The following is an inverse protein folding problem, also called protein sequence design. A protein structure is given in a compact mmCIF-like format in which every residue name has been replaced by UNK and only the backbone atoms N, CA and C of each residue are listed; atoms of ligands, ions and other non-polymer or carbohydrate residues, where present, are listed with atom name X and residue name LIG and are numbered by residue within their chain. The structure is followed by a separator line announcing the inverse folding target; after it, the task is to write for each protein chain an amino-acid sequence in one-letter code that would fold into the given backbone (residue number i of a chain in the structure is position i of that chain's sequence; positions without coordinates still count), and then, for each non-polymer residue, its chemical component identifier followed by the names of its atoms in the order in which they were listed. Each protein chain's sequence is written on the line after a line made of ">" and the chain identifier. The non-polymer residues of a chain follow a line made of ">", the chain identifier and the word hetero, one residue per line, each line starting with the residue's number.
data_IF_797827402273
#
_entry.id   IF_797827402273
#
_cell.length_a   1.000
_cell.length_b   1.000
_cell.length_c   1.000
_cell.angle_alpha   90.00
_cell.angle_beta   90.00
_cell.angle_gamma   90.00
#
_symmetry.space_group_name_H-M   'P 1'
#
loop_
_entity.id
_entity.type
_entity.pdbx_description
1 polymer ?
#
# COMPACT_ATOMS: atom_id res chain seq x y z
N UNK A 1 15.35 6.32 -61.15
CA UNK A 1 14.93 7.34 -60.59
C UNK A 1 13.51 7.44 -60.54
N UNK A 2 13.36 6.79 -59.06
CA UNK A 2 11.70 6.89 -58.49
C UNK A 2 11.59 7.54 -57.38
N UNK A 3 11.10 8.05 -57.53
CA UNK A 3 11.01 9.36 -56.15
C UNK A 3 10.16 8.23 -55.16
N UNK A 4 10.26 7.77 -54.35
CA UNK A 4 9.91 7.12 -52.65
C UNK A 4 9.50 8.60 -52.30
N UNK A 5 7.68 8.41 -52.15
CA UNK A 5 7.00 9.19 -51.47
C UNK A 5 7.05 9.43 -50.19
N UNK A 6 6.78 10.01 -49.59
CA UNK A 6 7.32 10.51 -47.79
C UNK A 6 5.86 10.45 -47.58
N UNK A 7 5.68 9.45 -46.30
CA UNK A 7 4.38 9.65 -46.06
C UNK A 7 4.04 10.65 -45.49
N UNK A 8 2.86 10.76 -45.54
CA UNK A 8 1.79 12.54 -45.03
C UNK A 8 2.13 12.46 -43.68
N UNK A 9 1.81 13.12 -43.20
CA UNK A 9 1.69 12.91 -41.45
C UNK A 9 0.04 12.89 -40.93
N UNK A 10 -1.00 12.64 -42.08
CA UNK A 10 -2.06 12.00 -42.26
C UNK A 10 -2.31 10.64 -41.72
N UNK A 11 -1.28 9.93 -42.52
CA UNK A 11 -1.09 8.33 -42.53
C UNK A 11 -0.93 7.93 -40.97
N UNK A 12 -0.20 8.66 -40.21
CA UNK A 12 -0.08 8.53 -38.56
C UNK A 12 -1.41 8.47 -37.50
N UNK A 13 -2.59 9.41 -38.02
CA UNK A 13 -3.61 8.91 -37.21
C UNK A 13 -4.82 8.12 -37.21
N UNK A 14 -4.46 6.84 -37.75
CA UNK A 14 -5.75 5.87 -37.44
C UNK A 14 -4.85 4.41 -36.74
N UNK A 15 -3.72 5.11 -35.70
CA UNK A 15 -3.98 3.77 -34.96
C UNK A 15 -5.21 3.58 -34.08
N UNK A 16 -5.89 2.78 -33.75
CA UNK A 16 -7.03 2.14 -32.84
C UNK A 16 -6.73 2.82 -31.90
N UNK A 17 -7.40 3.52 -31.00
CA UNK A 17 -7.01 4.18 -29.94
C UNK A 17 -7.16 3.36 -28.58
N UNK A 18 -6.76 2.18 -28.30
CA UNK A 18 -6.84 1.63 -27.18
C UNK A 18 -5.83 0.05 -27.33
N UNK A 19 -4.91 0.12 -28.08
CA UNK A 19 -4.00 -1.29 -27.92
C UNK A 19 -3.08 -0.59 -27.13
N UNK A 20 -2.81 -1.89 -26.29
CA UNK A 20 -2.41 -1.78 -24.98
C UNK A 20 -1.07 -2.60 -25.52
N UNK A 21 0.25 -2.78 -24.77
CA UNK A 21 1.83 -2.69 -25.60
C UNK A 21 2.23 -3.58 -24.10
N UNK A 22 2.91 -4.17 -23.90
CA UNK A 22 3.58 -4.68 -22.76
C UNK A 22 5.19 -4.99 -23.47
N UNK A 23 5.77 -4.08 -22.98
CA UNK A 23 7.24 -3.88 -23.24
C UNK A 23 8.35 -5.19 -22.36
N UNK A 24 8.83 -5.89 -23.53
CA UNK A 24 9.02 -7.16 -23.35
C UNK A 24 10.19 -7.52 -22.51
N UNK A 25 11.02 -6.14 -22.57
CA UNK A 25 12.47 -6.14 -22.00
C UNK A 25 12.35 -5.28 -20.49
N UNK A 26 11.26 -5.02 -20.32
CA UNK A 26 11.38 -4.27 -18.76
C UNK A 26 10.09 -5.47 -18.02
N UNK A 27 8.97 -6.07 -19.06
CA UNK A 27 8.35 -7.06 -18.13
C UNK A 27 9.01 -8.08 -17.28
N UNK A 28 9.00 -8.36 -15.91
CA UNK A 28 9.28 -8.74 -14.58
C UNK A 28 8.23 -10.17 -14.62
N UNK A 29 7.48 -10.34 -15.16
CA UNK A 29 6.11 -11.71 -15.00
C UNK A 29 5.67 -11.92 -13.86
N UNK A 30 5.38 -10.91 -13.44
CA UNK A 30 4.48 -10.93 -12.43
C UNK A 30 2.90 -11.24 -12.09
N UNK A 31 2.40 -11.76 -13.32
CA UNK A 31 1.50 -11.50 -13.66
C UNK A 31 -0.19 -10.70 -12.83
N UNK A 32 0.09 -9.67 -12.54
CA UNK A 32 -0.83 -8.67 -11.87
C UNK A 32 -1.12 -8.30 -12.89
N UNK A 33 -1.10 -7.61 -14.26
CA UNK A 33 -2.59 -7.15 -15.60
C UNK A 33 -2.94 -8.81 -15.76
N UNK A 34 -2.14 -9.83 -15.94
CA UNK A 34 -3.36 -10.79 -16.32
C UNK A 34 -4.50 -11.69 -15.37
N UNK A 35 -4.03 -11.61 -14.13
CA UNK A 35 -4.70 -11.83 -13.33
C UNK A 35 -6.20 -10.35 -12.98
N UNK A 36 -5.68 -9.27 -13.29
CA UNK A 36 -6.76 -7.88 -13.04
C UNK A 36 -7.65 -8.27 -14.32
N UNK A 37 -6.71 -8.29 -15.51
CA UNK A 37 -7.60 -7.99 -17.31
C UNK A 37 -7.04 -8.82 -17.81
N UNK A 38 -8.09 -10.36 -17.70
CA UNK A 38 -7.33 -12.02 -18.67
C UNK A 38 -7.79 -11.89 -19.54
N UNK A 39 -8.84 -10.88 -20.17
CA UNK A 39 -9.30 -10.94 -21.23
C UNK A 39 -8.49 -9.87 -22.06
N UNK A 40 -7.28 -9.00 -21.46
CA UNK A 40 -6.55 -8.10 -22.65
C UNK A 40 -4.58 -8.63 -22.37
N UNK A 41 -4.71 -9.44 -21.63
CA UNK A 41 -3.40 -9.79 -20.86
C UNK A 41 -3.64 -11.22 -20.75
N UNK A 42 -2.47 -12.40 -21.52
CA UNK A 42 -1.99 -12.97 -21.23
C UNK A 42 -0.55 -13.79 -20.55
N UNK A 43 -0.18 -14.78 -20.60
CA UNK A 43 1.36 -15.29 -20.12
C UNK A 43 1.77 -16.23 -21.34
N UNK A 44 2.80 -15.57 -21.59
CA UNK A 44 3.75 -17.09 -22.51
C UNK A 44 3.63 -18.72 -21.68
N UNK A 45 3.64 -19.70 -21.96
CA UNK A 45 3.43 -21.17 -21.57
C UNK A 45 4.33 -21.12 -21.11
N UNK A 46 5.73 -20.45 -20.75
CA UNK A 46 6.73 -20.38 -19.72
C UNK A 46 6.58 -19.74 -18.62
N UNK A 47 5.45 -18.67 -18.79
CA UNK A 47 4.64 -17.28 -17.40
C UNK A 47 5.83 -16.99 -17.02
N UNK A 48 6.48 -16.11 -18.36
CA UNK A 48 7.54 -15.40 -17.62
C UNK A 48 7.56 -14.03 -18.16
N UNK A 49 6.53 -13.53 -19.20
CA UNK A 49 6.28 -12.65 -19.99
C UNK A 49 4.76 -12.36 -19.94
N UNK A 50 4.12 -11.31 -19.74
CA UNK A 50 3.30 -10.76 -20.31
C UNK A 50 3.03 -10.35 -21.63
N UNK A 51 2.13 -10.88 -22.19
CA UNK A 51 1.85 -10.53 -23.89
C UNK A 51 -0.08 -9.76 -23.80
N UNK A 52 -0.03 -9.07 -24.61
CA UNK A 52 -1.62 -8.36 -25.17
C UNK A 52 -2.45 -9.62 -25.24
N UNK A 53 -4.07 -10.18 -25.11
CA UNK A 53 -4.66 -10.55 -25.47
C UNK A 53 -5.32 -10.04 -26.82
N UNK A 54 -5.49 -10.22 -27.71
CA UNK A 54 -6.43 -9.63 -28.99
C UNK A 54 -7.88 -8.31 -28.40
N UNK A 55 -7.02 -7.14 -29.18
CA UNK A 55 -7.87 -5.63 -28.85
C UNK A 55 -9.28 -5.84 -27.76
N UNK A 56 -9.07 -5.48 -26.67
CA UNK A 56 -9.39 -5.64 -25.44
C UNK A 56 -11.08 -4.45 -26.14
N UNK A 57 -12.01 -4.26 -26.04
CA UNK A 57 -13.15 -3.30 -26.50
C UNK A 57 -12.63 -2.13 -25.81
N UNK A 58 -12.58 -0.92 -27.10
CA UNK A 58 -12.50 0.56 -26.42
C UNK A 58 -13.16 0.58 -25.08
N UNK A 59 -12.58 1.51 -24.26
CA UNK A 59 -13.42 1.88 -23.10
C UNK A 59 -13.87 0.83 -22.07
N UNK A 60 -13.16 -0.21 -22.12
CA UNK A 60 -13.79 -1.50 -21.25
C UNK A 60 -13.08 -1.02 -20.25
N UNK A 61 -11.75 -0.66 -20.04
CA UNK A 61 -11.05 -0.01 -19.36
C UNK A 61 -10.57 0.69 -18.64
N UNK A 62 -10.34 1.62 -17.95
CA UNK A 62 -9.31 3.11 -17.71
C UNK A 62 -7.92 2.88 -17.56
N UNK A 63 -7.19 3.53 -18.91
CA UNK A 63 -5.46 3.41 -19.23
C UNK A 63 -5.21 3.58 -18.19
N UNK A 64 -5.03 4.30 -17.08
CA UNK A 64 -4.90 4.85 -16.32
C UNK A 64 -4.25 3.88 -14.74
N UNK A 65 -5.83 3.25 -14.81
CA UNK A 65 -6.49 2.04 -14.09
C UNK A 65 -5.21 0.80 -14.65
N UNK A 66 -5.49 0.26 -15.63
CA UNK A 66 -4.61 -0.57 -16.40
C UNK A 66 -2.93 -0.23 -16.42
N UNK A 67 -2.56 0.80 -16.81
CA UNK A 67 -0.90 0.89 -16.79
C UNK A 67 -0.90 0.55 -15.02
N UNK A 68 -0.97 1.46 -14.23
CA UNK A 68 -0.94 1.55 -12.79
C UNK A 68 -0.60 0.10 -12.09
N UNK A 69 -1.47 -0.50 -12.62
CA UNK A 69 -0.80 -2.18 -12.15
C UNK A 69 0.52 -2.89 -12.59
N UNK A 70 1.02 -2.27 -13.64
CA UNK A 70 2.30 -3.29 -14.08
C UNK A 70 3.43 -2.41 -12.92
N UNK A 71 3.80 -3.60 -12.11
CA UNK A 71 4.81 -2.76 -11.13
C UNK A 71 6.21 -2.57 -11.77
N UNK A 72 6.36 -2.85 -13.13
CA UNK A 72 7.89 -2.60 -13.82
C UNK A 72 7.07 -1.58 -15.14
N UNK A 73 6.21 -0.75 -14.88
CA UNK A 73 5.69 -0.02 -15.94
C UNK A 73 5.65 -0.07 -17.33
N UNK A 74 5.76 -1.72 -17.24
CA UNK A 74 5.70 -2.12 -18.83
C UNK A 74 4.28 -2.04 -19.39
N UNK A 75 3.82 -2.09 -19.51
CA UNK A 75 2.34 -1.30 -19.75
C UNK A 75 2.24 0.20 -20.20
N UNK A 76 1.81 0.05 -21.53
CA UNK A 76 1.67 1.57 -22.19
C UNK A 76 0.68 1.21 -23.80
N UNK A 77 0.09 2.91 -23.60
CA UNK A 77 -0.45 2.95 -24.51
C UNK A 77 -0.01 3.96 -25.97
N UNK A 78 0.08 3.61 -27.18
CA UNK A 78 0.42 4.36 -27.77
C UNK A 78 -0.27 5.82 -27.45
N UNK A 79 0.19 6.80 -27.93
CA UNK A 79 -0.23 8.36 -28.01
C UNK A 79 -1.20 8.84 -26.81
N UNK A 80 -1.09 8.13 -25.33
CA UNK A 80 -1.47 8.24 -24.30
C UNK A 80 -0.45 8.95 -23.46
N UNK A 81 -1.19 10.28 -22.86
CA UNK A 81 -0.23 10.93 -21.91
C UNK A 81 0.40 10.50 -20.59
N UNK A 82 -0.05 9.84 -20.32
CA UNK A 82 -0.35 9.21 -18.75
C UNK A 82 0.81 7.81 -19.14
N UNK A 83 1.68 7.73 -19.79
CA UNK A 83 2.23 6.86 -20.33
C UNK A 83 3.86 6.90 -19.62
N UNK A 84 4.65 6.20 -18.85
CA UNK A 84 5.64 5.94 -17.90
C UNK A 84 6.78 6.69 -18.53
N UNK A 85 6.96 6.34 -20.00
CA UNK A 85 8.10 6.61 -20.46
C UNK A 85 7.36 8.03 -21.44
N UNK A 86 6.63 8.78 -21.24
CA UNK A 86 5.97 10.31 -21.87
C UNK A 86 6.85 11.61 -20.83
N UNK A 87 7.37 10.76 -19.54
CA UNK A 87 7.79 11.64 -18.96
C UNK A 87 9.35 11.66 -19.04
N UNK A 88 10.10 11.29 -20.12
CA UNK A 88 11.09 11.14 -19.93
C UNK A 88 12.70 10.37 -20.89
N UNK A 89 11.94 9.64 -21.89
CA UNK A 89 12.57 8.94 -22.85
C UNK A 89 12.44 8.71 -23.85
N UNK A 90 13.16 9.08 -25.12
CA UNK A 90 12.75 8.71 -26.08
C UNK A 90 13.19 7.15 -26.66
N UNK A 91 12.01 6.57 -27.18
CA UNK A 91 12.37 5.07 -27.33
C UNK A 91 12.69 5.63 -29.25
N UNK A 92 13.86 4.58 -28.88
CA UNK A 92 14.64 3.97 -30.40
C UNK A 92 13.89 3.13 -30.46
N UNK A 93 12.69 2.88 -31.78
CA UNK A 93 12.20 1.70 -32.56
C UNK A 93 12.66 0.84 -33.53
N UNK A 94 13.24 -0.40 -32.68
CA UNK A 94 14.03 -1.32 -33.26
C UNK A 94 12.76 -2.21 -34.07
N UNK A 95 12.01 -1.76 -35.53
CA UNK A 95 11.07 -2.16 -35.73
C UNK A 95 11.77 -2.78 -36.73
N UNK A 96 12.15 -4.13 -36.82
CA UNK A 96 12.89 -4.69 -37.56
C UNK A 96 13.51 -6.74 -37.27
N UNK A 97 12.50 -7.46 -37.45
CA UNK A 97 12.39 -8.65 -38.26
C UNK A 97 11.76 -9.50 -37.63
N UNK A 98 11.26 -9.89 -38.99
CA UNK A 98 9.79 -10.44 -39.31
C UNK A 98 10.70 -12.01 -39.51
N UNK A 99 10.20 -12.64 -38.28
CA UNK A 99 10.23 -14.07 -38.07
C UNK A 99 9.03 -14.92 -38.70
N UNK A 100 9.95 -15.03 -39.77
CA UNK A 100 9.17 -15.98 -41.16
C UNK A 100 7.92 -17.14 -40.17
N UNK A 101 6.95 -17.35 -40.97
CA UNK A 101 6.19 -18.57 -40.31
C UNK A 101 6.94 -19.84 -40.81
N UNK A 102 7.10 -20.78 -39.49
CA UNK A 102 7.33 -22.28 -40.16
C UNK A 102 5.77 -22.79 -39.66
N UNK A 103 5.89 -23.39 -40.70
CA UNK A 103 3.93 -24.31 -40.67
C UNK A 103 4.60 -25.73 -40.15
N UNK A 104 3.64 -26.33 -39.03
CA UNK A 104 4.13 -27.09 -38.25
C UNK A 104 2.99 -27.66 -37.44
N UNK A 105 1.99 -28.83 -38.18
CA UNK A 105 1.65 -29.51 -38.12
C UNK A 105 0.43 -29.75 -36.87
N UNK A 106 -0.59 -30.44 -37.26
CA UNK A 106 -1.73 -31.19 -36.40
C UNK A 106 -1.11 -32.00 -35.42
N UNK A 107 -2.10 -31.24 -34.13
CA UNK A 107 -2.43 -32.31 -32.85
C UNK A 107 -3.14 -32.36 -32.52
N UNK A 108 -4.17 -33.46 -32.49
CA UNK A 108 -4.93 -34.03 -32.05
C UNK A 108 -4.90 -33.83 -30.50
N UNK A 109 -5.87 -33.05 -29.76
CA UNK A 109 -5.70 -32.67 -27.99
C UNK A 109 -7.17 -33.85 -27.72
N UNK A 110 -6.66 -34.77 -26.64
CA UNK A 110 -7.38 -35.30 -25.55
C UNK A 110 -7.61 -35.61 -24.57
N UNK A 111 -8.20 -33.60 -23.77
CA UNK A 111 -8.04 -33.52 -22.06
C UNK A 111 -9.31 -32.74 -22.09
N UNK A 112 -10.60 -33.54 -22.47
CA UNK A 112 -11.38 -32.96 -21.40
C UNK A 112 -10.94 -33.97 -20.26
N UNK A 113 -10.51 -33.24 -19.32
CA UNK A 113 -10.69 -33.22 -18.17
C UNK A 113 -11.39 -32.86 -17.05
N UNK A 114 -12.32 -33.51 -16.57
CA UNK A 114 -13.61 -32.72 -15.99
C UNK A 114 -12.87 -32.32 -14.62
N UNK A 115 -12.84 -31.05 -14.33
CA UNK A 115 -12.66 -30.44 -12.80
C UNK A 115 -14.02 -30.90 -11.65
N UNK A 116 -13.24 -31.91 -11.39
CA UNK A 116 -14.37 -32.08 -9.63
C UNK A 116 -13.93 -31.25 -8.62
N UNK A 117 -14.88 -30.31 -8.36
CA UNK A 117 -14.40 -29.87 -6.98
C UNK A 117 -14.44 -30.94 -5.72
N UNK A 118 -12.46 -30.71 -5.46
CA UNK A 118 -12.38 -31.33 -4.08
C UNK A 118 -13.02 -30.99 -2.36
N UNK A 119 -14.09 -31.71 -2.37
CA UNK A 119 -15.01 -31.86 -1.10
C UNK A 119 -13.86 -31.58 -0.07
N UNK A 120 -12.70 -31.67 0.26
CA UNK A 120 -11.85 -31.49 1.19
C UNK A 120 -11.00 -30.52 1.89
N UNK A 121 -11.68 -29.13 1.60
CA UNK A 121 -11.03 -27.77 2.22
C UNK A 121 -11.94 -27.75 3.52
N UNK A 122 -11.97 -28.30 4.53
CA UNK A 122 -12.41 -27.89 5.63
C UNK A 122 -11.25 -26.39 5.67
N UNK A 123 -12.13 -25.65 5.68
CA UNK A 123 -11.24 -24.31 6.09
C UNK A 123 -10.91 -23.76 7.85
N UNK A 124 -9.58 -24.26 7.98
CA UNK A 124 -8.69 -23.33 9.05
C UNK A 124 -9.12 -22.56 9.44
N UNK A 125 -10.14 -22.80 10.62
CA UNK A 125 -10.63 -21.34 10.80
C UNK A 125 -9.60 -20.75 11.32
N UNK A 126 -9.35 -19.26 10.44
CA UNK A 126 -8.33 -18.44 10.97
C UNK A 126 -8.79 -17.81 12.42
N UNK A 127 -7.39 -18.01 13.61
CA UNK A 127 -8.24 -17.59 14.62
C UNK A 127 -7.75 -16.09 15.00
N UNK A 128 -8.79 -15.49 14.53
CA UNK A 128 -9.33 -13.86 14.82
C UNK A 128 -8.82 -13.73 16.14
N UNK A 129 -7.58 -12.52 16.17
CA UNK A 129 -7.26 -12.33 17.49
C UNK A 129 -8.54 -11.87 18.42
N UNK A 130 -8.35 -12.44 19.84
CA UNK A 130 -9.53 -12.43 20.39
C UNK A 130 -9.90 -11.19 20.84
N UNK A 131 -11.29 -10.70 20.95
CA UNK A 131 -12.00 -9.89 20.49
C UNK A 131 -11.62 -8.83 22.14
N UNK A 132 -11.03 -7.68 21.96
CA UNK A 132 -10.91 -6.86 23.53
C UNK A 132 -11.55 -6.83 24.38
N UNK A 133 -13.03 -6.44 23.92
CA UNK A 133 -13.76 -6.78 24.52
C UNK A 133 -15.03 -7.53 24.84
N UNK A 134 -14.22 -8.62 26.18
CA UNK A 134 -14.94 -10.13 26.15
C UNK A 134 -16.31 -9.50 26.83
N UNK A 135 -16.28 -8.22 28.16
CA UNK A 135 -17.38 -8.11 29.50
C UNK A 135 -18.64 -7.48 28.39
N UNK A 136 -19.85 -7.83 29.30
CA UNK A 136 -21.15 -6.80 28.86
C UNK A 136 -20.90 -5.46 28.97
N UNK A 137 -20.53 -5.16 30.49
CA UNK A 137 -20.04 -3.90 30.67
C UNK A 137 -19.34 -2.94 29.55
N UNK A 138 -18.13 -3.55 28.91
CA UNK A 138 -17.03 -2.92 28.30
C UNK A 138 -17.91 -3.03 27.11
N UNK A 139 -18.85 -3.57 26.29
CA UNK A 139 -19.88 -3.40 25.53
C UNK A 139 -20.76 -2.34 25.54
N UNK A 140 -21.24 -2.60 26.54
CA UNK A 140 -22.19 -1.51 27.15
C UNK A 140 -21.35 -0.14 27.19
N UNK A 141 -20.28 -0.17 27.69
CA UNK A 141 -19.81 1.41 27.42
C UNK A 141 -19.14 2.00 26.60
N UNK A 142 -18.99 0.87 25.27
CA UNK A 142 -18.53 1.20 23.60
C UNK A 142 -19.81 1.86 23.09
N UNK A 143 -21.03 1.10 23.47
CA UNK A 143 -22.04 1.82 23.08
C UNK A 143 -22.71 2.78 23.68
N UNK A 144 -22.83 3.28 24.70
CA UNK A 144 -22.71 4.56 25.36
C UNK A 144 -22.01 5.79 24.70
N UNK A 145 -20.50 5.25 24.22
CA UNK A 145 -19.70 6.12 23.65
C UNK A 145 -19.84 6.18 22.17
N UNK A 146 -20.99 5.52 21.82
CA UNK A 146 -20.65 5.44 20.18
C UNK A 146 -21.23 7.21 19.60
N UNK A 147 -22.16 7.65 19.58
CA UNK A 147 -22.22 9.50 19.73
C UNK A 147 -20.78 9.99 19.20
N UNK A 148 -19.56 9.56 20.42
CA UNK A 148 -18.60 10.84 20.67
C UNK A 148 -17.46 9.73 19.31
N UNK A 149 -17.60 8.60 19.35
CA UNK A 149 -16.66 7.77 18.53
C UNK A 149 -17.28 8.37 16.89
N UNK A 150 -18.32 8.31 17.01
CA UNK A 150 -18.60 8.64 15.53
C UNK A 150 -18.45 9.83 15.21
N UNK A 151 -17.91 11.25 15.36
CA UNK A 151 -17.12 12.09 15.64
C UNK A 151 -16.00 11.94 14.46
N UNK A 152 -15.38 10.90 15.12
CA UNK A 152 -13.93 10.61 14.40
C UNK A 152 -13.75 10.57 13.19
N UNK A 153 -12.62 10.70 12.53
CA UNK A 153 -12.52 10.63 10.99
C UNK A 153 -12.80 8.97 10.67
N UNK A 154 -13.45 9.29 9.23
CA UNK A 154 -13.53 7.67 9.10
C UNK A 154 -12.46 6.34 9.27
N UNK A 155 -11.37 6.62 9.00
CA UNK A 155 -10.35 5.63 9.11
C UNK A 155 -10.05 5.43 10.63
N UNK A 156 -10.23 6.06 11.94
CA UNK A 156 -10.03 5.68 13.28
C UNK A 156 -11.65 4.68 13.50
N UNK A 157 -12.97 4.96 12.83
CA UNK A 157 -13.95 4.38 13.55
C UNK A 157 -13.88 3.11 12.41
N UNK A 158 -13.59 2.82 11.19
CA UNK A 158 -13.03 1.95 10.79
C UNK A 158 -12.18 0.76 11.66
N UNK A 159 -11.38 1.40 12.08
CA UNK A 159 -10.02 0.29 12.95
C UNK A 159 -10.98 -0.03 14.34
N UNK A 160 -11.76 0.72 14.96
CA UNK A 160 -12.73 0.24 15.80
C UNK A 160 -13.47 -0.58 15.00
N UNK A 161 -14.11 -0.44 14.07
CA UNK A 161 -15.20 -1.66 13.68
C UNK A 161 -14.41 -3.25 13.60
N UNK A 162 -13.27 -3.19 13.09
CA UNK A 162 -12.70 -4.20 12.49
C UNK A 162 -12.14 -4.55 14.03
N UNK A 163 -11.57 -3.91 15.11
CA UNK A 163 -11.61 -4.56 16.65
C UNK A 163 -13.03 -5.06 17.24
N UNK A 164 -13.95 -4.63 17.06
CA UNK A 164 -14.78 -4.71 17.84
C UNK A 164 -15.65 -5.82 17.29
N UNK A 165 -15.44 -6.32 15.82
CA UNK A 165 -16.04 -7.70 15.22
C UNK A 165 -17.76 -7.78 15.57
N UNK A 166 -18.35 -6.99 15.88
CA UNK A 166 -19.89 -6.93 16.31
C UNK A 166 -20.97 -5.94 16.19
N UNK A 167 -21.51 -6.04 15.00
CA UNK A 167 -22.25 -5.09 14.55
C UNK A 167 -23.71 -4.33 15.75
N UNK A 168 -24.00 -6.03 16.55
CA UNK A 168 -24.84 -5.38 17.23
C UNK A 168 -24.43 -4.38 18.57
N UNK A 169 -23.11 -4.34 18.71
CA UNK A 169 -22.63 -3.11 19.79
C UNK A 169 -21.95 -1.96 19.33
N UNK A 170 -20.80 -2.08 18.00
CA UNK A 170 -20.39 -1.10 16.94
C UNK A 170 -20.69 -1.26 15.68
N UNK A 171 -20.93 0.00 14.68
CA UNK A 171 -20.88 -0.24 13.67
C UNK A 171 -20.83 1.63 13.41
N UNK A 172 -19.23 1.72 12.22
CA UNK A 172 -19.07 2.84 12.20
C UNK A 172 -20.23 3.85 11.43
N UNK A 173 -20.74 3.11 10.68
CA UNK A 173 -22.43 3.86 10.14
C UNK A 173 -23.25 4.37 11.39
N UNK A 174 -23.62 3.49 12.18
CA UNK A 174 -24.33 3.99 13.26
C UNK A 174 -23.93 4.59 14.35
N UNK A 175 -22.82 4.64 14.59
CA UNK A 175 -21.60 5.94 15.15
C UNK A 175 -21.56 7.44 14.72
N UNK A 176 -21.52 7.45 13.52
CA UNK A 176 -21.62 8.48 12.61
C UNK A 176 -23.01 8.81 12.70
N UNK A 177 -24.24 8.56 12.36
CA UNK A 177 -25.38 8.83 12.56
C UNK A 177 -25.84 9.35 14.04
N UNK A 178 -25.42 8.64 15.18
CA UNK A 178 -25.70 8.80 16.29
C UNK A 178 -24.76 10.07 16.54
N UNK A 179 -23.85 10.58 15.86
CA UNK A 179 -23.21 11.60 15.88
C UNK A 179 -23.32 12.90 15.04
N UNK A 180 -24.37 12.70 13.96
CA UNK A 180 -24.86 13.79 13.61
C UNK A 180 -26.28 14.18 14.50
N UNK A 181 -27.15 13.65 14.73
CA UNK A 181 -27.58 13.36 15.77
C UNK A 181 -27.52 14.13 17.25
N UNK A 182 -26.37 13.57 17.52
CA UNK A 182 -26.25 14.50 18.68
C UNK A 182 -25.85 16.08 18.80
N UNK A 183 -24.77 16.02 17.34
CA UNK A 183 -24.96 17.32 16.77
C UNK A 183 -25.71 18.41 16.95
N UNK A 184 -26.39 17.94 16.20
CA UNK A 184 -27.83 18.91 16.22
C UNK A 184 -28.67 19.25 17.65
N UNK A 185 -28.43 18.50 18.43
CA UNK A 185 -28.85 18.66 20.21
C UNK A 185 -27.87 19.43 20.45
N UNK A 186 -26.62 19.23 20.59
CA UNK A 186 -25.39 20.03 21.26
C UNK A 186 -25.10 21.15 20.47
N UNK A 187 -25.28 21.60 19.18
CA UNK A 187 -25.52 23.29 18.72
C UNK A 187 -26.34 23.73 19.17
N UNK A 188 -27.38 23.26 19.32
CA UNK A 188 -28.32 23.93 19.68
C UNK A 188 -28.99 24.24 21.20
N UNK A 189 -28.52 22.97 22.11
CA UNK A 189 -28.10 23.28 23.55
C UNK A 189 -26.99 24.43 23.76
N UNK A 190 -26.36 24.55 23.58
CA UNK A 190 -24.80 25.02 23.22
C UNK A 190 -25.52 26.88 23.41
N UNK A 191 -26.03 27.22 22.16
CA UNK A 191 -26.72 28.38 21.66
C UNK A 191 -27.80 29.01 22.71
N UNK A 192 -28.45 27.56 23.15
CA UNK A 192 -29.60 28.16 23.82
C UNK A 192 -29.01 28.59 25.61
N UNK A 193 -27.76 27.68 26.37
CA UNK A 193 -27.22 28.23 27.06
C UNK A 193 -26.89 29.57 27.04
N UNK A 194 -26.24 29.75 25.81
CA UNK A 194 -25.58 31.20 25.60
C UNK A 194 -26.19 32.20 25.52
N UNK A 195 -27.44 32.29 24.57
CA UNK A 195 -28.38 33.06 25.14
C UNK A 195 -28.90 33.68 26.37
N UNK A 196 -29.33 32.21 26.99
CA UNK A 196 -30.01 32.45 28.37
C UNK A 196 -28.95 33.30 29.67
N UNK A 197 -27.32 32.73 29.41
CA UNK A 197 -26.56 33.27 29.93
C UNK A 197 -26.61 34.62 29.51
N UNK A 198 -26.70 35.28 28.02
CA UNK A 198 -26.53 36.72 27.62
C UNK A 198 -27.93 37.93 27.92
N UNK A 199 -29.10 36.91 28.87
CA UNK A 199 -29.91 37.54 29.45
C UNK A 199 -31.34 37.66 28.72
N UNK A 200 -31.20 36.68 27.93
CA UNK A 200 -32.50 36.22 26.63
C UNK A 200 -33.47 35.77 27.60
N UNK A 201 -34.74 35.93 27.73
CA UNK A 201 -35.77 35.44 28.16
C UNK A 201 -36.56 34.28 27.63
N UNK A 202 -36.94 33.39 28.64
CA UNK A 202 -37.11 32.05 28.09
C UNK A 202 -37.57 31.93 26.83
N UNK A 203 -39.05 32.92 26.69
CA UNK A 203 -40.06 33.13 25.72
C UNK A 203 -39.66 34.19 24.86
N UNK A 204 -38.68 34.74 24.69
CA UNK A 204 -38.13 35.77 24.08
C UNK A 204 -37.33 35.13 22.55
N UNK A 205 -37.93 35.84 22.19
CA UNK A 205 -37.07 36.14 19.88
C UNK A 205 -35.82 35.59 19.80
N UNK A 206 -35.25 36.22 20.90
CA UNK A 206 -33.84 35.97 21.02
C UNK A 206 -33.77 34.36 21.33
N UNK A 207 -33.97 33.61 21.87
CA UNK A 207 -34.22 32.36 22.45
C UNK A 207 -34.58 31.43 21.03
N UNK A 208 -35.70 32.22 20.82
CA UNK A 208 -36.32 31.03 18.81
C UNK A 208 -35.21 31.20 18.22
N UNK A 209 -34.19 32.77 18.09
CA UNK A 209 -33.07 32.97 16.71
C UNK A 209 -32.39 31.51 17.20
N UNK A 210 -31.83 31.29 18.40
CA UNK A 210 -31.05 30.58 19.09
C UNK A 210 -31.28 29.87 19.19
N UNK A 211 -32.87 28.85 19.04
CA UNK A 211 -33.16 27.29 18.54
C UNK A 211 -32.43 27.26 16.94
N UNK A 212 -33.34 27.84 16.53
CA UNK A 212 -33.34 27.69 14.92
C UNK A 212 -31.98 27.90 14.44
N UNK A 213 -31.18 28.59 15.14
CA UNK A 213 -29.88 28.62 14.56
C UNK A 213 -28.83 27.40 14.65
N UNK A 214 -29.32 26.99 16.07
CA UNK A 214 -28.73 25.63 16.70
C UNK A 214 -28.66 24.84 15.63
N UNK A 215 -29.74 24.33 15.33
CA UNK A 215 -30.76 23.06 14.30
C UNK A 215 -30.17 23.24 13.21
N UNK A 216 -30.11 24.39 12.94
CA UNK A 216 -29.62 24.63 11.46
C UNK A 216 -28.11 24.46 11.03
N UNK A 217 -27.23 24.70 11.92
CA UNK A 217 -25.98 24.65 11.74
C UNK A 217 -25.62 22.95 12.09
N UNK A 218 -26.50 22.24 12.76
CA UNK A 218 -26.68 20.74 12.91
C UNK A 218 -26.61 20.03 11.06
N UNK A 219 -28.14 20.85 10.88
CA UNK A 219 -28.29 19.74 9.77
C UNK A 219 -27.31 20.49 8.89
N UNK A 220 -26.81 21.48 8.46
CA UNK A 220 -25.86 21.59 7.56
C UNK A 220 -24.85 21.22 7.86
N UNK A 221 -24.00 20.66 8.75
CA UNK A 221 -22.86 19.85 9.19
C UNK A 221 -23.45 18.77 8.86
N UNK A 222 -24.47 18.09 9.55
CA UNK A 222 -24.93 16.81 9.10
C UNK A 222 -25.03 16.40 7.80
N UNK A 223 -25.51 17.32 6.85
CA UNK A 223 -25.83 17.33 5.16
C UNK A 223 -24.00 17.55 4.51
N UNK A 224 -23.21 18.16 5.03
CA UNK A 224 -22.30 18.08 4.64
C UNK A 224 -21.58 16.83 4.48
N UNK A 225 -21.43 15.84 5.68
CA UNK A 225 -20.97 14.90 5.98
C UNK A 225 -21.71 13.99 4.95
N UNK A 226 -22.44 13.96 5.45
CA UNK A 226 -23.41 13.01 4.31
C UNK A 226 -22.88 12.78 3.04
N UNK A 227 -22.75 14.33 2.27
CA UNK A 227 -22.53 14.75 0.98
C UNK A 227 -21.12 14.31 0.74
N UNK A 228 -20.23 14.49 1.21
CA UNK A 228 -18.61 14.18 1.89
C UNK A 228 -17.73 14.95 0.97
N UNK A 229 -18.52 16.47 1.05
CA UNK A 229 -18.25 18.03 1.37
C UNK A 229 -17.63 18.51 -0.37
N UNK A 230 -18.06 19.46 -0.69
CA UNK A 230 -17.87 19.84 -2.19
C UNK A 230 -16.00 19.84 -2.49
N UNK A 231 -15.31 20.12 -1.60
CA UNK A 231 -13.81 19.97 -2.06
C UNK A 231 -13.28 18.88 -2.19
N UNK A 232 -14.12 17.71 -1.58
CA UNK A 232 -12.93 16.33 -1.29
C UNK A 232 -13.63 15.07 -1.78
N UNK A 233 -13.80 14.97 -3.62
CA UNK A 233 -14.44 14.36 -4.20
C UNK A 233 -14.12 13.95 -5.65
N UNK A 234 -12.56 13.20 -5.59
CA UNK A 234 -12.82 12.13 -6.80
C UNK A 234 -11.51 10.99 -6.18
N UNK A 235 -12.18 10.29 -5.85
CA UNK A 235 -11.84 8.40 -5.54
C UNK A 235 -12.32 7.96 -3.93
N UNK A 236 -12.70 8.81 -2.92
CA UNK A 236 -13.28 7.97 -1.64
C UNK A 236 -14.78 7.11 -2.26
N UNK A 237 -14.74 5.64 -1.76
CA UNK A 237 -16.04 4.82 -1.32
C UNK A 237 -17.09 5.36 -0.97
N UNK A 238 -18.35 5.18 -1.56
CA UNK A 238 -19.75 5.78 -1.51
C UNK A 238 -20.08 5.66 -0.21
N UNK A 239 -19.85 5.05 1.02
CA UNK A 239 -20.17 4.75 1.95
C UNK A 239 -19.32 5.57 3.32
N UNK A 240 -18.55 6.45 2.97
CA UNK A 240 -17.77 7.08 4.13
C UNK A 240 -18.52 8.70 4.45
N UNK A 241 -19.24 8.49 6.01
CA UNK A 241 -19.09 9.83 6.12
C UNK A 241 -18.43 10.15 6.95
N UNK A 242 -18.15 11.49 6.65
CA UNK A 242 -17.16 12.58 7.10
C UNK A 242 -16.88 12.61 8.69
N UNK A 243 -15.92 12.99 9.35
CA UNK A 243 -15.90 13.45 10.92
C UNK A 243 -16.32 14.40 10.90
N UNK A 244 -16.53 15.42 12.12
CA UNK A 244 -17.09 16.14 12.63
C UNK A 244 -15.99 17.49 13.15
N UNK A 245 -16.55 18.48 12.25
CA UNK A 245 -15.78 19.60 12.23
C UNK A 245 -15.34 19.92 13.76
N UNK A 246 -15.58 19.37 14.70
CA UNK A 246 -14.76 20.12 16.10
C UNK A 246 -13.55 18.68 16.66
N UNK A 247 -13.38 17.70 15.68
CA UNK A 247 -12.62 17.06 15.55
C UNK A 247 -11.13 17.44 15.02
N UNK A 248 -11.29 18.38 14.12
CA UNK A 248 -10.25 18.80 13.22
C UNK A 248 -8.85 19.35 13.94
N UNK A 249 -9.72 20.30 15.21
CA UNK A 249 -7.89 20.82 16.39
C UNK A 249 -7.69 19.36 16.90
N UNK A 250 -8.50 18.55 17.12
CA UNK A 250 -8.26 16.99 17.94
C UNK A 250 -7.50 16.44 17.03
N UNK A 251 -7.58 15.77 15.08
CA UNK A 251 -6.43 15.83 14.32
C UNK A 251 -5.01 16.34 14.55
N UNK A 252 -5.51 17.43 14.17
CA UNK A 252 -4.05 18.53 14.32
C UNK A 252 -3.07 18.30 15.26
N UNK A 253 -3.61 18.19 16.85
CA UNK A 253 -3.69 17.48 18.21
C UNK A 253 -2.84 16.29 18.19
N UNK A 254 -3.67 15.59 17.34
CA UNK A 254 -2.79 14.51 18.00
C UNK A 254 -1.83 14.34 16.58
N UNK A 255 -2.03 14.54 15.25
CA UNK A 255 -0.50 14.81 14.68
C UNK A 255 0.51 15.29 15.07
N UNK A 256 0.43 16.49 15.87
CA UNK A 256 1.72 17.19 16.92
C UNK A 256 1.46 16.91 17.66
N UNK A 257 0.89 15.32 18.70
CA UNK A 257 1.44 14.51 20.22
C UNK A 257 2.02 13.33 19.16
N UNK A 258 1.65 13.34 18.40
CA UNK A 258 2.21 11.88 17.18
C UNK A 258 3.43 12.46 16.85
N UNK A 259 3.91 13.66 16.20
CA UNK A 259 4.99 14.43 15.75
C UNK A 259 5.46 14.66 17.50
N UNK A 260 5.66 14.77 18.24
CA UNK A 260 5.77 14.70 19.50
C UNK A 260 6.62 13.49 19.96
N UNK A 261 5.43 12.65 20.22
CA UNK A 261 5.20 11.00 20.52
C UNK A 261 6.68 10.86 19.36
N UNK A 262 6.73 10.56 18.24
CA UNK A 262 7.93 10.52 17.35
C UNK A 262 9.06 11.27 17.69
N UNK A 263 9.18 11.70 18.67
CA UNK A 263 10.69 11.65 19.30
C UNK A 263 11.33 10.35 19.94
N UNK A 264 10.52 9.37 20.04
CA UNK A 264 11.05 8.29 19.62
C UNK A 264 11.03 7.95 18.12
N UNK A 265 12.18 8.64 17.74
CA UNK A 265 12.27 7.78 16.28
C UNK A 265 12.22 6.63 15.84
N UNK A 266 11.31 6.18 14.96
CA UNK A 266 10.96 4.39 14.52
C UNK A 266 9.51 4.80 14.00
N UNK A 267 9.11 3.52 12.96
CA UNK A 267 8.37 3.23 11.87
C UNK A 267 8.12 4.37 10.83
N UNK A 268 9.37 4.53 9.41
CA UNK A 268 8.89 5.06 8.63
C UNK A 268 8.71 3.49 7.72
N UNK A 269 7.61 3.30 7.29
CA UNK A 269 7.85 1.83 5.80
C UNK A 269 8.69 2.80 5.06
N UNK A 270 9.72 2.21 4.20
CA UNK A 270 10.82 2.43 3.27
C UNK A 270 9.73 3.48 2.51
N UNK A 271 10.24 4.48 1.67
CA UNK A 271 9.58 5.49 0.43
C UNK A 271 8.41 4.07 -0.29
N UNK A 272 8.98 3.50 -0.78
CA UNK A 272 8.45 2.13 -1.50
C UNK A 272 6.97 1.82 -0.82
N UNK A 273 7.24 1.21 0.67
CA UNK A 273 5.78 0.87 1.73
C UNK A 273 5.40 1.93 1.70
N UNK A 274 5.37 3.31 1.87
CA UNK A 274 4.45 3.92 1.36
C UNK A 274 3.70 4.56 0.31
N UNK A 275 4.25 3.94 -0.78
CA UNK A 275 3.03 4.39 -2.29
C UNK A 275 2.33 2.83 -2.42
N UNK A 276 2.79 1.95 -1.07
CA UNK A 276 1.71 1.04 -1.42
C UNK A 276 0.63 0.66 -0.10
N UNK A 277 1.00 1.78 1.06
CA UNK A 277 0.44 2.41 2.19
C UNK A 277 -0.51 3.56 1.77
N UNK A 278 0.26 4.47 1.07
CA UNK A 278 -1.03 5.51 0.34
C UNK A 278 -1.59 5.26 -0.92
N UNK A 279 -1.53 4.30 -0.70
CA UNK A 279 -3.15 4.03 -2.05
C UNK A 279 -3.80 4.63 -1.83
N UNK A 280 -4.12 5.39 -2.82
CA UNK A 280 -5.38 6.49 -3.29
C UNK A 280 -5.74 4.76 -4.21
N UNK A 281 -6.84 4.64 -4.07
CA UNK A 281 -7.98 4.29 -5.28
C UNK A 281 -7.20 3.28 -5.99
N UNK A 282 -7.48 1.95 -5.49
CA UNK A 282 -7.14 0.74 -6.59
C UNK A 282 -8.58 -0.29 -6.02
N UNK A 283 -9.34 -0.29 -6.79
CA UNK A 283 -10.28 -1.29 -6.97
C UNK A 283 -10.70 -2.20 -5.70
N UNK A 284 -11.39 -2.23 -4.48
CA UNK A 284 -12.74 -2.84 -4.04
C UNK A 284 -12.89 -4.49 -4.58
N UNK A 285 -12.00 -5.11 -5.12
CA UNK A 285 -12.48 -6.64 -5.65
C UNK A 285 -11.08 -7.20 -5.00
N UNK A 286 -10.23 -7.09 -4.54
CA UNK A 286 -8.92 -7.74 -3.39
C UNK A 286 -9.56 -8.34 -2.87
N UNK A 287 -9.52 -10.13 -2.60
CA UNK A 287 -9.90 -10.93 -1.29
C UNK A 287 -8.41 -10.17 -0.39
N UNK A 288 -8.77 -10.05 0.48
CA UNK A 288 -7.91 -9.63 1.83
C UNK A 288 -6.85 -10.20 2.31
N UNK A 289 -6.02 -9.19 1.25
CA UNK A 289 -4.40 -9.58 1.03
C UNK A 289 -4.12 -9.66 2.58
N UNK A 290 -3.25 -11.40 2.59
CA UNK A 290 -2.71 -11.65 4.21
C UNK A 290 -1.64 -10.19 4.34
N UNK A 291 -1.66 -9.86 5.13
CA UNK A 291 -0.69 -8.77 5.78
C UNK A 291 0.30 -9.28 6.31
N UNK A 292 0.62 -10.63 6.84
CA UNK A 292 1.78 -11.41 6.96
C UNK A 292 2.23 -11.78 5.90
N UNK A 293 1.94 -11.82 5.26
CA UNK A 293 2.38 -12.41 3.64
C UNK A 293 3.19 -11.08 2.44
N UNK A 294 2.79 -10.25 3.08
CA UNK A 294 2.80 -8.82 2.48
C UNK A 294 4.48 -8.22 3.26
N UNK A 295 4.14 -8.66 4.37
CA UNK A 295 5.47 -8.00 5.60
C UNK A 295 6.84 -9.05 5.05
N UNK A 296 5.88 -10.52 4.92
CA UNK A 296 7.42 -11.28 4.78
C UNK A 296 7.75 -11.34 3.08
N UNK A 297 6.97 -10.74 2.36
CA UNK A 297 7.55 -10.25 1.19
C UNK A 297 8.66 -9.19 1.22
N UNK A 298 8.47 -8.13 2.35
CA UNK A 298 8.99 -6.91 2.73
C UNK A 298 10.17 -7.07 3.29
N UNK A 299 10.27 -8.45 3.94
CA UNK A 299 11.76 -8.83 4.60
C UNK A 299 12.55 -9.62 4.07
N UNK A 300 11.84 -10.51 2.62
CA UNK A 300 12.85 -10.88 1.85
C UNK A 300 13.84 -9.97 0.84
N UNK A 301 13.31 -8.31 1.12
CA UNK A 301 13.59 -7.68 0.49
C UNK A 301 14.74 -6.63 1.33
N UNK A 302 14.42 -7.07 2.80
CA UNK A 302 15.39 -5.94 3.63
C UNK A 302 14.88 -4.57 3.84
N UNK A 303 13.24 -4.82 3.78
CA UNK A 303 12.44 -3.53 4.11
C UNK A 303 12.30 -3.27 5.05
N UNK A 304 12.42 -4.10 5.70
CA UNK A 304 12.12 -4.09 7.56
C UNK A 304 12.87 -4.53 8.36
N UNK A 305 13.10 -3.03 8.77
CA UNK A 305 14.26 -2.77 9.62
C UNK A 305 13.31 -1.34 10.31
N UNK A 306 14.32 -1.55 11.85
CA UNK A 306 13.65 -0.37 12.27
C UNK A 306 15.16 0.12 13.06
N UNK A 307 15.39 1.42 13.34
CA UNK A 307 16.89 2.29 13.67
C UNK A 307 15.82 3.04 14.73
N UNK A 308 16.67 2.56 16.67
CA UNK A 308 16.43 3.21 17.25
C UNK A 308 17.55 4.29 17.71
N UNK A 309 17.68 5.76 18.23
CA UNK A 309 18.64 6.48 18.13
C UNK A 309 18.91 5.98 20.12
N UNK A 310 20.17 6.03 19.84
CA UNK A 310 20.77 5.94 21.60
C UNK A 310 21.32 7.08 22.05
N UNK A 311 21.99 7.19 23.30
CA UNK A 311 22.33 8.56 23.05
C UNK A 311 24.33 8.51 22.40
N UNK A 312 25.04 7.11 21.97
CA UNK A 312 26.42 7.24 21.28
C UNK A 312 26.15 6.68 20.15
N UNK A 313 24.70 6.32 19.55
CA UNK A 313 25.16 5.94 18.23
C UNK A 313 22.89 5.50 17.81
N UNK A 314 23.37 4.51 17.19
CA UNK A 314 21.65 3.57 16.94
C UNK A 314 21.70 2.31 17.27
N UNK A 315 20.45 1.64 17.52
CA UNK A 315 20.28 0.20 17.32
C UNK A 315 19.40 0.36 15.78
N UNK A 316 19.82 -0.62 15.27
CA UNK A 316 19.30 -0.99 13.87
C UNK A 316 18.83 -2.62 14.01
N UNK A 317 17.62 -2.89 13.79
CA UNK A 317 16.85 -3.82 13.94
C UNK A 317 15.98 -4.47 12.75
N UNK A 318 16.81 -5.42 12.14
CA UNK A 318 16.11 -5.97 10.10
C UNK A 318 15.28 -7.14 10.86
N UNK A 319 14.06 -6.94 10.51
CA UNK A 319 13.62 -8.74 10.35
C UNK A 319 13.80 -9.61 9.60
N UNK A 320 14.66 -10.45 9.81
CA UNK A 320 14.27 -11.58 8.44
C UNK A 320 13.00 -12.30 8.04
N UNK A 321 12.80 -12.90 6.70
CA UNK A 321 11.89 -13.47 6.40
C UNK A 321 11.84 -14.81 7.46
N UNK A 322 10.74 -15.31 7.49
CA UNK A 322 9.72 -16.64 8.47
C UNK A 322 9.41 -17.26 7.87
N UNK A 323 8.50 -16.79 6.99
CA UNK A 323 8.09 -17.80 6.03
C UNK A 323 7.78 -17.72 4.58
N UNK A 324 7.74 -18.74 3.98
CA UNK A 324 7.14 -18.72 2.42
C UNK A 324 6.07 -19.46 1.93
N UNK A 325 4.74 -18.42 1.45
CA UNK A 325 4.28 -19.24 1.40
C UNK A 325 3.12 -18.82 -0.10
N UNK A 326 3.71 -19.03 -1.03
CA UNK A 326 3.36 -18.61 -2.05
C UNK A 326 2.56 -19.68 -2.31
N UNK A 327 2.76 -21.04 -2.68
CA UNK A 327 2.15 -22.44 -2.89
C UNK A 327 1.99 -23.14 -1.83
N UNK A 328 0.55 -23.55 -1.15
CA UNK A 328 0.60 -24.56 0.24
C UNK A 328 1.54 -26.04 -0.55
N UNK A 329 1.15 -26.23 -1.16
CA UNK A 329 2.00 -27.53 -1.56
C UNK A 329 3.34 -27.57 -2.07
N UNK A 330 4.21 -26.47 -1.87
CA UNK A 330 5.61 -26.12 -1.65
C UNK A 330 6.21 -26.80 -0.45
N UNK A 331 7.58 -27.86 -0.27
CA UNK A 331 7.98 -28.29 0.72
C UNK A 331 8.63 -27.03 1.35
N UNK A 332 8.80 -25.70 0.98
CA UNK A 332 9.66 -24.74 1.40
C UNK A 332 8.67 -23.74 2.30
N UNK A 333 8.01 -24.13 2.78
CA UNK A 333 7.09 -23.47 3.73
C UNK A 333 8.10 -22.94 4.94
N UNK A 334 9.43 -23.55 5.00
CA UNK A 334 10.21 -22.48 6.01
C UNK A 334 11.42 -22.28 5.21
N UNK A 335 11.91 -21.37 5.29
CA UNK A 335 12.95 -20.60 4.95
C UNK A 335 13.92 -20.58 5.46
N UNK A 336 15.33 -21.20 4.76
CA UNK A 336 16.60 -20.89 5.11
C UNK A 336 16.93 -19.80 6.05
N UNK A 337 17.74 -20.01 6.95
CA UNK A 337 18.34 -18.74 7.84
C UNK A 337 18.98 -18.00 6.43
N UNK A 338 19.31 -17.11 6.09
CA UNK A 338 19.79 -16.14 5.70
C UNK A 338 21.15 -15.99 6.35
N UNK A 339 22.33 -16.22 5.60
CA UNK A 339 24.03 -15.83 6.01
C UNK A 339 23.74 -14.22 5.97
N UNK A 340 24.54 -12.75 6.92
CA UNK A 340 24.48 -11.87 6.86
C UNK A 340 25.72 -11.42 6.78
N UNK A 341 26.17 -10.49 6.34
CA UNK A 341 27.48 -9.69 6.43
C UNK A 341 27.24 -8.42 6.63
N UNK A 342 27.99 -7.66 7.38
CA UNK A 342 28.06 -6.05 8.04
C UNK A 342 29.28 -5.42 7.36
N UNK A 343 29.07 -4.65 5.98
CA UNK A 343 30.17 -3.71 5.68
C UNK A 343 30.10 -2.43 6.25
N UNK A 344 31.35 -1.94 7.07
CA UNK A 344 30.76 -0.13 7.07
C UNK A 344 32.26 0.62 6.50
N UNK A 345 31.65 1.85 5.84
CA UNK A 345 32.47 1.97 5.22
C UNK A 345 32.37 4.02 5.70
N UNK A 346 33.22 4.54 6.29
CA UNK A 346 32.99 5.98 7.41
C UNK A 346 31.81 6.35 7.63
N UNK A 347 31.08 6.59 7.26
CA UNK A 347 29.53 7.05 7.95
C UNK A 347 28.35 6.07 7.23
N UNK A 348 28.56 5.18 6.87
CA UNK A 348 27.53 3.90 5.62
C UNK A 348 28.04 2.73 6.51
N UNK A 349 26.54 1.89 6.81
CA UNK A 349 26.79 0.67 7.03
C UNK A 349 25.62 -0.26 5.95
N UNK A 350 26.79 -0.91 5.50
CA UNK A 350 26.48 -2.02 4.34
C UNK A 350 25.58 -2.80 4.99
N UNK A 351 24.44 -3.82 4.82
CA UNK A 351 23.65 -5.02 5.41
C UNK A 351 23.51 -5.73 4.21
N UNK A 352 24.14 -6.79 4.13
CA UNK A 352 24.01 -7.92 3.05
C UNK A 352 23.48 -9.00 3.55
N UNK A 353 22.45 -9.86 3.01
CA UNK A 353 22.10 -11.28 3.50
C UNK A 353 21.68 -11.90 1.85
N UNK A 354 22.16 -13.40 2.35
CA UNK A 354 21.86 -14.21 1.44
C UNK A 354 21.63 -15.50 1.82
N UNK A 355 21.20 -16.50 1.12
CA UNK A 355 20.62 -17.76 1.58
C UNK A 355 21.54 -18.68 0.86
N UNK A 356 22.53 -19.42 1.86
CA UNK A 356 23.64 -19.94 1.30
C UNK A 356 23.04 -21.10 -0.23
N UNK A 357 24.32 -21.01 -1.17
CA UNK A 357 23.74 -21.35 -2.06
C UNK A 357 23.49 -23.00 -2.21
N UNK A 358 24.00 -24.10 -1.37
CA UNK A 358 24.07 -25.18 -1.31
C UNK A 358 22.12 -25.50 -1.07
N UNK A 359 21.52 -24.56 -0.46
CA UNK A 359 19.88 -24.20 0.12
C UNK A 359 18.69 -23.93 -0.74
N UNK A 360 19.54 -23.09 -2.02
CA UNK A 360 18.55 -22.83 -2.92
C UNK A 360 18.11 -23.99 -3.83
N UNK A 361 17.27 -24.54 -3.38
CA UNK A 361 16.15 -25.36 -4.55
C UNK A 361 16.28 -24.58 -5.89
N UNK A 362 15.83 -24.86 -6.63
CA UNK A 362 16.02 -24.94 -8.04
C UNK A 362 14.55 -23.69 -8.78
N UNK A 363 13.35 -23.84 -7.39
CA UNK A 363 12.34 -22.68 -6.73
C UNK A 363 12.45 -21.25 -6.68
N UNK A 364 13.82 -21.19 -6.02
CA UNK A 364 13.96 -19.82 -4.66
C UNK A 364 14.38 -18.62 -5.76
N UNK A 365 15.21 -19.30 -6.93
CA UNK A 365 15.51 -18.48 -7.92
C UNK A 365 14.80 -17.90 -9.36
N UNK A 366 13.54 -19.04 -9.06
CA UNK A 366 12.87 -18.90 -10.39
C UNK A 366 11.51 -18.12 -10.47
N UNK A 367 11.46 -17.63 -8.50
CA UNK A 367 10.25 -16.90 -8.42
C UNK A 367 10.51 -15.54 -7.86
N UNK A 368 10.66 -15.01 -9.01
CA UNK A 368 10.42 -12.77 -9.02
C UNK A 368 10.23 -12.49 -7.29
N UNK A 369 9.68 -13.23 -6.36
CA UNK A 369 9.35 -13.45 -4.89
C UNK A 369 10.02 -13.30 -4.09
N UNK A 370 10.98 -13.99 -4.17
CA UNK A 370 12.19 -14.52 -3.40
C UNK A 370 13.81 -14.33 -3.32
N UNK A 371 13.95 -13.07 -3.78
CA UNK A 371 15.35 -12.89 -4.07
C UNK A 371 16.28 -13.71 -3.01
N UNK A 372 17.40 -14.45 -3.68
CA UNK A 372 18.08 -15.45 -2.75
C UNK A 372 19.26 -14.34 -1.89
N UNK A 373 19.43 -12.68 -2.69
CA UNK A 373 19.92 -12.16 -1.43
C UNK A 373 19.49 -10.74 -1.73
N UNK A 374 19.67 -9.70 -0.81
CA UNK A 374 19.35 -8.19 -0.65
C UNK A 374 20.75 -7.73 -0.06
N UNK A 375 20.70 -6.70 -0.77
CA UNK A 375 21.88 -5.49 0.28
C UNK A 375 20.88 -4.53 0.59
N UNK A 376 21.54 -3.63 1.86
CA UNK A 376 20.78 -2.25 2.28
C UNK A 376 21.51 -1.57 2.81
N UNK A 377 21.47 -0.23 2.62
CA UNK A 377 22.73 0.46 2.68
C UNK A 377 21.91 1.49 3.72
N UNK A 378 22.45 2.18 4.86
CA UNK A 378 22.09 2.85 5.50
C UNK A 378 23.17 3.91 6.24
N UNK A 379 22.40 5.21 5.99
CA UNK A 379 23.59 6.36 6.11
C UNK A 379 23.36 6.88 7.40
N UNK A 380 24.44 7.32 8.43
CA UNK A 380 24.46 7.53 9.83
C UNK A 380 25.18 9.36 9.12
N UNK A 381 24.82 10.12 9.87
CA UNK A 381 24.83 11.81 10.40
C UNK A 381 26.56 11.93 10.44
N UNK A 382 27.19 10.48 10.86
CA UNK A 382 28.87 10.80 11.27
C UNK A 382 29.47 9.27 11.42
N UNK A 383 30.50 9.51 11.15
CA UNK A 383 31.31 8.51 11.08
C UNK A 383 31.10 7.16 12.25
N UNK A 384 31.14 6.15 11.81
CA UNK A 384 31.05 4.82 12.35
C UNK A 384 32.11 4.72 13.50
N UNK A 385 31.96 4.88 14.32
CA UNK A 385 33.03 4.51 15.30
C UNK A 385 33.52 2.81 15.55
N UNK A 386 32.33 2.35 15.99
CA UNK A 386 32.23 0.69 15.98
C UNK A 386 30.50 -0.08 15.35
N UNK A 387 30.46 -1.02 14.95
CA UNK A 387 29.43 -2.05 15.06
C UNK A 387 29.82 -3.23 16.13
N UNK A 388 28.43 -2.98 16.58
CA UNK A 388 28.48 -4.97 17.12
C UNK A 388 26.87 -5.27 16.59
N UNK A 389 26.78 -6.88 16.21
CA UNK A 389 26.08 -7.67 16.16
C UNK A 389 25.47 -8.53 16.95
N UNK A 390 23.90 -8.65 17.20
CA UNK A 390 23.60 -10.23 17.60
C UNK A 390 22.03 -10.83 16.53
N UNK A 391 22.10 -11.78 16.74
CA UNK A 391 21.02 -12.48 15.83
C UNK A 391 20.36 -13.04 16.80
N UNK A 392 19.11 -13.09 16.74
CA UNK A 392 18.39 -14.07 17.63
C UNK A 392 17.39 -14.94 16.78
N UNK A 393 17.94 -16.53 16.35
CA UNK A 393 17.23 -17.24 15.86
C UNK A 393 16.11 -17.37 15.75
N UNK A 394 14.92 -17.46 17.24
CA UNK A 394 13.76 -17.86 17.37
C UNK A 394 12.92 -16.51 16.98
N UNK A 395 13.08 -15.30 16.85
CA UNK A 395 12.05 -14.30 16.29
C UNK A 395 13.13 -13.60 14.75
N UNK A 396 14.45 -14.53 14.35
CA UNK A 396 14.98 -14.10 13.29
C UNK A 396 15.04 -12.58 13.24
N UNK A 397 15.46 -12.15 14.00
CA UNK A 397 15.78 -10.15 14.25
C UNK A 397 17.60 -10.00 14.65
N UNK A 398 17.53 -9.54 13.64
CA UNK A 398 19.42 -9.21 13.41
C UNK A 398 19.46 -8.09 13.95
N UNK A 399 19.73 -7.52 15.25
CA UNK A 399 19.93 -6.40 15.67
C UNK A 399 21.86 -5.72 15.69
N UNK A 400 21.62 -4.79 15.11
CA UNK A 400 22.87 -4.05 15.02
C UNK A 400 23.37 -2.36 15.74
N UNK A 401 24.44 -2.55 16.76
CA UNK A 401 23.93 -1.54 17.58
C UNK A 401 25.01 -0.80 16.84
N UNK A 402 25.29 0.45 16.26
CA UNK A 402 26.16 1.41 15.58
C UNK A 402 26.46 2.19 17.02
N UNK A 403 27.84 2.35 16.91
CA UNK A 403 28.30 3.37 17.71
C UNK A 403 28.70 4.62 16.92
N UNK A 404 28.46 6.01 16.89
CA UNK A 404 29.29 7.44 16.04
C UNK A 404 30.35 7.83 16.78
N UNK A 405 31.10 8.53 15.63
CA UNK A 405 31.76 8.94 16.05
C UNK A 405 31.20 10.93 17.33
N UNK A 406 31.81 10.98 18.00
CA UNK A 406 31.37 11.90 18.75
C UNK A 406 30.31 11.73 19.83
N UNK A 407 29.98 13.19 20.56
CA UNK A 407 29.63 12.89 22.30
C UNK A 407 28.15 13.01 22.01
N UNK A 408 27.13 13.00 21.01
CA UNK A 408 25.43 13.28 20.67
C UNK A 408 25.43 13.09 19.45
N UNK A 409 24.84 11.58 19.10
CA UNK A 409 24.39 11.43 18.00
C UNK A 409 22.96 11.29 17.19
N UNK A 410 22.66 11.85 16.16
CA UNK A 410 21.62 12.46 15.63
C UNK A 410 21.58 11.42 13.61
N UNK A 411 20.61 10.78 14.06
CA UNK A 411 20.14 9.83 12.44
C UNK A 411 19.34 10.13 11.25
N UNK A 412 19.89 9.76 10.54
CA UNK A 412 18.55 10.80 9.28
C UNK A 412 18.80 9.41 8.47
N UNK A 413 17.17 9.59 7.42
CA UNK A 413 16.59 8.23 7.17
C UNK A 413 17.16 8.27 5.82
N UNK A 414 17.01 6.72 4.84
CA UNK A 414 17.43 6.46 3.67
C UNK A 414 17.34 7.64 2.68
N UNK A 415 18.52 6.88 1.47
CA UNK A 415 18.68 7.81 0.14
C UNK A 415 18.76 6.30 -0.66
N UNK A 416 17.38 6.41 -1.25
CA UNK A 416 17.88 5.59 -2.34
C UNK A 416 18.08 6.02 -3.47
N UNK A 417 19.40 5.45 -4.16
CA UNK A 417 19.48 5.84 -5.71
C UNK A 417 21.18 6.50 -5.65
N UNK A 418 21.80 5.41 -5.81
CA UNK A 418 23.34 5.95 -6.40
C UNK A 418 23.63 4.53 -7.43
N UNK A 419 23.06 4.76 -8.27
CA UNK A 419 23.33 3.38 -9.46
C UNK A 419 24.76 3.34 -9.74
N UNK A 420 25.61 2.61 -9.60
CA UNK A 420 26.81 2.79 -9.87
C UNK A 420 27.21 3.03 -11.53
N UNK A 421 28.41 4.14 -11.85
CA UNK A 421 28.97 3.94 -12.84
C UNK A 421 30.53 4.16 -12.38
N UNK A 422 30.85 3.30 -12.93
CA UNK A 422 32.38 2.42 -13.02
C UNK A 422 32.97 3.97 -13.82
N UNK A 423 34.21 4.14 -12.97
CA UNK A 423 35.30 4.36 -14.27
C UNK A 423 36.74 4.21 -13.18
N UNK A 424 37.53 3.26 -13.43
CA UNK A 424 38.90 3.55 -13.52
C UNK A 424 39.52 4.30 -14.35
N UNK A 425 40.88 4.99 -13.94
CA UNK A 425 41.71 5.44 -14.82
C UNK A 425 42.86 6.33 -13.73
N UNK A 426 43.95 5.93 -13.78
CA UNK A 426 44.79 6.77 -13.06
C UNK A 426 45.32 7.06 -11.81
#
# INVERSE_FOLDING_TARGET
>A
MADAAQPTLESLKTSQPNEWRVDKNTCIGCRACSDSYPEGFGFDDAENLAFEIAATPPGKYDPDEVIQICPSDSIFIPGYEGNPSAQGGKWAGNTGDEVSAGDGEDHDSPYEAVLRPSENHRAEELELPEPIFQGVGQKLAVAITMPIVGALPPRIRRRIDERVQDELFFSSRQAAALNIVLNLFLYTAILVVAALVGGASIYGASLKGAILLGFGLGTIEGAYRMLGGPFWYRGHERDEVLGAWYTMPIGVLSTVRGAWSRRRIGVGPSPFAKHWHDGGAVGASRPMVNLDLERDRARRYGNVYEIEATKTGAEVSFEFPRWFREDPSSELQALPHYEWRLDQDANTLTVSASIPEGRVTGSIGSVNSLPPSFEKMLLFERDIASVASSYDEDSRILRISVSLAGEHATVFDDIEGVGSAVHRAA
#
